data_IF_393776865966
#
_entry.id   IF_393776865966
#
_cell.length_a   1.000
_cell.length_b   1.000
_cell.length_c   1.000
_cell.angle_alpha   90.00
_cell.angle_beta   90.00
_cell.angle_gamma   90.00
#
_symmetry.space_group_name_H-M   'P 1'
#
loop_
_entity.id
_entity.type
_entity.pdbx_description
1 polymer ?
#
# COMPACT_ATOMS: atom_id res chain seq x y z
N UNK A 1 22.35 -41.02 28.00
CA UNK A 1 21.17 -39.81 28.85
C UNK A 1 21.79 -38.57 28.28
N UNK A 2 21.46 -38.53 27.03
CA UNK A 2 21.48 -37.51 26.41
C UNK A 2 21.22 -36.00 26.46
N UNK A 3 21.08 -35.11 26.81
CA UNK A 3 20.01 -33.81 27.19
C UNK A 3 20.17 -33.26 26.04
N UNK A 4 19.17 -33.37 25.42
CA UNK A 4 18.69 -32.55 24.50
C UNK A 4 18.48 -31.09 24.98
N UNK A 5 19.94 -30.10 24.95
CA UNK A 5 19.59 -28.38 24.79
C UNK A 5 17.76 -28.08 24.76
N UNK A 6 17.27 -27.56 25.09
CA UNK A 6 15.81 -27.00 24.37
C UNK A 6 16.45 -25.80 23.72
N UNK A 7 16.29 -26.01 22.60
CA UNK A 7 16.91 -24.74 21.67
C UNK A 7 15.15 -23.74 22.36
N UNK A 8 15.68 -22.60 22.73
CA UNK A 8 15.00 -21.31 23.03
C UNK A 8 14.10 -20.93 21.35
N UNK A 9 12.87 -21.19 21.36
CA UNK A 9 12.38 -20.83 20.10
C UNK A 9 12.44 -19.19 19.92
N UNK A 10 12.94 -18.46 19.06
CA UNK A 10 13.27 -17.49 18.10
C UNK A 10 11.99 -16.96 17.65
N UNK A 11 11.64 -16.41 18.83
CA UNK A 11 9.90 -15.75 18.08
C UNK A 11 10.56 -14.62 16.96
N UNK A 12 10.86 -14.71 15.92
CA UNK A 12 11.30 -13.54 14.97
C UNK A 12 9.74 -13.04 14.66
N UNK A 13 9.66 -12.35 15.22
CA UNK A 13 8.29 -11.24 14.82
C UNK A 13 8.55 -10.94 13.22
N UNK A 14 8.11 -11.34 12.52
CA UNK A 14 8.55 -11.10 10.71
C UNK A 14 7.23 -9.34 10.54
N UNK A 15 7.78 -8.52 9.64
CA UNK A 15 6.95 -7.52 10.09
C UNK A 15 6.06 -7.99 8.58
N UNK A 16 5.79 -9.19 8.26
CA UNK A 16 4.81 -9.44 6.93
C UNK A 16 3.62 -9.09 7.47
N UNK A 17 2.95 -9.22 8.85
CA UNK A 17 1.97 -8.69 9.14
C UNK A 17 1.79 -7.81 9.08
N UNK A 18 2.33 -6.27 9.25
CA UNK A 18 2.17 -5.05 9.03
C UNK A 18 2.38 -4.60 7.69
N UNK A 19 2.30 -5.18 6.59
CA UNK A 19 2.21 -4.72 5.32
C UNK A 19 1.17 -5.01 4.73
N UNK A 20 -0.49 -5.43 5.32
CA UNK A 20 -1.10 -4.96 4.85
C UNK A 20 -1.96 -3.80 4.75
N UNK A 21 -1.68 -2.79 5.92
CA UNK A 21 -2.26 -1.30 6.43
C UNK A 21 -1.07 -0.56 6.20
N UNK A 22 0.32 -0.94 5.70
CA UNK A 22 1.43 0.05 5.75
C UNK A 22 1.85 0.48 4.13
N UNK A 23 1.26 -0.53 3.25
CA UNK A 23 1.04 0.02 1.98
C UNK A 23 -0.25 0.83 1.87
N UNK A 24 -0.94 0.70 2.14
CA UNK A 24 -2.03 1.64 1.42
C UNK A 24 -1.80 3.27 2.63
N UNK A 25 -1.31 2.94 3.70
CA UNK A 25 -0.92 4.18 4.12
C UNK A 25 0.38 4.66 3.89
N UNK A 26 1.32 4.69 3.38
CA UNK A 26 2.45 5.08 2.99
C UNK A 26 2.11 5.67 1.29
N UNK A 27 1.21 4.82 0.63
CA UNK A 27 0.75 5.06 -0.67
C UNK A 27 -0.02 6.66 -0.58
N UNK A 28 -1.37 6.71 0.62
CA UNK A 28 -1.65 7.75 0.78
C UNK A 28 -1.06 8.94 0.82
N UNK A 29 -0.01 8.47 1.81
CA UNK A 29 0.75 10.09 2.78
C UNK A 29 1.07 10.26 1.50
N UNK A 30 1.97 9.93 0.53
CA UNK A 30 2.66 10.10 -0.27
C UNK A 30 1.99 10.61 -1.61
N UNK A 31 0.75 10.38 -1.65
CA UNK A 31 -0.03 10.75 -3.10
C UNK A 31 -0.57 12.27 -2.30
N UNK A 32 -0.85 11.93 -1.25
CA UNK A 32 -1.64 13.48 -0.49
C UNK A 32 -0.38 14.93 -0.28
N UNK A 33 0.67 14.20 -0.03
CA UNK A 33 1.49 15.42 0.16
C UNK A 33 1.92 15.69 -1.35
N UNK A 34 2.33 15.20 -2.35
CA UNK A 34 2.33 15.30 -3.60
C UNK A 34 1.35 15.88 -4.59
N UNK A 35 0.41 15.61 -4.52
CA UNK A 35 -0.71 15.48 -5.18
C UNK A 35 -1.35 17.42 -4.95
N UNK A 36 -1.71 17.30 -3.73
CA UNK A 36 -2.12 18.70 -3.22
C UNK A 36 -1.10 20.18 -3.60
N UNK A 37 0.39 19.45 -3.10
CA UNK A 37 1.36 20.35 -3.22
C UNK A 37 1.39 20.91 -4.70
N UNK A 38 1.74 19.69 -5.79
CA UNK A 38 1.35 20.32 -7.41
C UNK A 38 -0.20 20.95 -7.50
N UNK A 39 -1.17 20.85 -7.17
CA UNK A 39 -2.06 21.50 -7.41
C UNK A 39 -2.06 22.87 -6.95
N UNK A 40 -1.95 23.11 -5.73
CA UNK A 40 -1.54 24.64 -5.17
C UNK A 40 -0.49 25.20 -5.85
N UNK A 41 0.87 24.95 -6.32
CA UNK A 41 2.01 24.97 -7.08
C UNK A 41 1.12 25.30 -8.32
N UNK A 42 1.05 24.78 -8.95
CA UNK A 42 -0.09 24.70 -10.28
C UNK A 42 -0.66 25.99 -10.25
N UNK A 43 -2.03 25.72 -9.60
CA UNK A 43 -2.73 27.27 -9.51
C UNK A 43 -2.10 28.80 -8.97
N UNK A 44 -1.26 28.94 -8.20
CA UNK A 44 -0.73 29.46 -7.80
C UNK A 44 1.00 30.12 -8.87
N UNK A 45 0.83 29.12 -9.86
CA UNK A 45 1.77 29.52 -11.01
C UNK A 45 0.84 30.22 -12.03
N UNK A 46 -0.39 30.26 -11.84
CA UNK A 46 -1.22 30.50 -13.15
C UNK A 46 -1.71 31.56 -12.98
N UNK A 47 -1.15 32.71 -11.28
CA UNK A 47 -1.25 33.64 -11.01
C UNK A 47 -2.75 33.97 -9.91
N UNK A 48 -3.32 32.70 -9.67
CA UNK A 48 -4.07 33.00 -8.63
C UNK A 48 -4.15 33.94 -7.19
N UNK A 49 -5.38 34.24 -6.77
CA UNK A 49 -5.48 34.57 -5.81
C UNK A 49 -4.52 33.64 -4.60
N UNK A 50 -4.57 34.25 -3.12
CA UNK A 50 -4.29 33.14 -2.19
C UNK A 50 -6.15 32.31 -1.67
N UNK A 51 -6.96 32.86 -1.65
CA UNK A 51 -8.27 32.33 -1.70
C UNK A 51 -8.25 31.27 -2.69
N UNK A 52 -8.48 31.93 -3.88
CA UNK A 52 -8.34 30.89 -4.85
C UNK A 52 -7.54 29.43 -4.96
N UNK A 53 -6.20 29.65 -4.50
CA UNK A 53 -5.48 28.57 -3.97
C UNK A 53 -5.55 27.78 -3.03
N UNK A 54 -6.06 27.98 -1.88
CA UNK A 54 -6.45 27.67 -0.32
C UNK A 54 -7.80 26.76 -0.94
N UNK A 55 -9.19 27.32 -1.93
CA UNK A 55 -9.96 26.97 -2.15
C UNK A 55 -9.64 25.40 -2.75
N UNK A 56 -8.94 25.89 -3.71
CA UNK A 56 -8.49 24.49 -4.78
C UNK A 56 -7.17 23.45 -4.15
N UNK A 57 -6.90 23.82 -3.21
CA UNK A 57 -5.92 22.76 -2.05
C UNK A 57 -7.17 21.86 -1.51
N UNK A 58 -8.15 22.42 -0.64
CA UNK A 58 -9.06 21.83 0.09
C UNK A 58 -9.77 21.13 -0.68
N UNK A 59 -10.62 21.48 -1.82
CA UNK A 59 -10.71 20.73 -3.13
C UNK A 59 -10.25 19.38 -3.44
N UNK A 60 -8.92 19.58 -3.85
CA UNK A 60 -7.87 18.77 -4.22
C UNK A 60 -8.08 17.66 -2.86
N UNK A 61 -7.61 18.27 -1.43
CA UNK A 61 -7.05 17.25 -0.40
C UNK A 61 -9.01 16.25 -0.29
N UNK A 62 -10.25 16.93 -0.01
CA UNK A 62 -11.45 16.17 -0.25
C UNK A 62 -11.67 14.98 -1.24
N UNK A 63 -11.26 15.83 -2.20
CA UNK A 63 -11.50 14.86 -3.53
C UNK A 63 -10.13 13.47 -3.82
N UNK A 64 -9.36 14.07 -3.95
CA UNK A 64 -7.88 12.79 -3.62
C UNK A 64 -8.36 11.84 -2.10
N UNK A 65 -8.90 12.63 -1.19
CA UNK A 65 -8.90 11.48 0.07
C UNK A 65 -10.46 10.31 -0.26
N UNK A 66 -11.04 11.09 -1.07
CA UNK A 66 -12.26 10.17 -1.21
C UNK A 66 -12.45 9.47 -2.68
N UNK A 67 -11.11 9.74 -3.20
CA UNK A 67 -10.91 9.05 -4.56
C UNK A 67 -10.54 7.69 -4.31
N UNK A 68 -8.99 8.17 -3.31
CA UNK A 68 -8.45 6.95 -2.39
C UNK A 68 -8.79 5.97 -1.57
N UNK A 69 -9.50 6.19 -0.91
CA UNK A 69 -10.41 5.93 -0.26
C UNK A 69 -11.89 4.74 -1.24
N UNK A 70 -11.72 5.02 -2.37
CA UNK A 70 -13.01 4.62 -3.23
C UNK A 70 -12.20 3.52 -4.20
N UNK A 71 -11.10 4.23 -4.33
CA UNK A 71 -9.78 3.24 -4.87
C UNK A 71 -9.16 1.85 -4.54
N UNK A 72 -8.80 2.28 -3.11
CA UNK A 72 -8.56 0.88 -2.26
C UNK A 72 -9.12 0.35 -1.82
N UNK A 73 -11.00 0.66 -1.87
CA UNK A 73 -12.37 0.01 -1.26
C UNK A 73 -12.50 -1.07 -2.55
N UNK A 74 -12.36 -0.50 -3.84
CA UNK A 74 -12.96 -1.33 -5.24
C UNK A 74 -11.78 -2.47 -5.30
N UNK A 75 -10.67 -1.87 -5.42
CA UNK A 75 -9.47 -3.17 -6.04
C UNK A 75 -9.27 -4.28 -4.54
N UNK A 76 -9.36 -3.65 -3.37
CA UNK A 76 -9.07 -4.40 -2.00
C UNK A 76 -10.58 -5.56 -2.24
N UNK A 77 -11.44 -4.79 -2.39
CA UNK A 77 -12.93 -5.58 -2.47
C UNK A 77 -13.17 -6.79 -3.50
N UNK A 78 -12.65 -6.21 -4.65
CA UNK A 78 -12.25 -7.17 -5.96
C UNK A 78 -11.21 -8.36 -5.86
N UNK A 79 -10.41 -8.10 -4.76
CA UNK A 79 -9.55 -9.06 -4.55
C UNK A 79 -10.05 -10.23 -3.32
N UNK A 80 -10.96 -9.53 -2.48
CA UNK A 80 -12.05 -10.44 -1.74
C UNK A 80 -12.59 -11.39 -2.28
N UNK A 81 -13.44 -10.75 -3.38
CA UNK A 81 -14.41 -11.55 -4.37
C UNK A 81 -13.56 -12.76 -4.95
N UNK A 82 -12.51 -12.29 -5.22
CA UNK A 82 -11.54 -13.49 -6.13
C UNK A 82 -10.96 -14.32 -4.58
N UNK A 83 -10.67 -14.62 -3.79
CA UNK A 83 -10.14 -15.29 -2.79
C UNK A 83 -11.63 -16.19 -2.22
N UNK A 84 -12.69 -15.49 -2.34
CA UNK A 84 -13.88 -15.90 -2.10
C UNK A 84 -14.47 -16.58 -3.19
N UNK A 85 -14.56 -16.79 -4.04
CA UNK A 85 -14.71 -17.66 -5.33
C UNK A 85 -13.56 -18.69 -5.46
N UNK A 86 -12.46 -18.47 -5.48
CA UNK A 86 -11.68 -19.71 -5.45
C UNK A 86 -11.62 -20.85 -4.43
N UNK A 87 -12.06 -20.43 -2.45
CA UNK A 87 -12.37 -20.82 -1.89
C UNK A 87 -13.54 -21.96 -2.02
N UNK A 88 -14.28 -21.12 -2.78
CA UNK A 88 -15.75 -21.62 -2.76
C UNK A 88 -15.17 -23.13 -3.94
N UNK A 89 -14.65 -22.55 -4.59
CA UNK A 89 -14.49 -23.57 -5.98
C UNK A 89 -13.33 -25.01 -4.96
N UNK A 90 -12.80 -24.42 -4.50
CA UNK A 90 -11.85 -25.59 -3.86
C UNK A 90 -12.32 -26.52 -2.78
N UNK A 91 -13.18 -25.55 -2.45
CA UNK A 91 -14.16 -26.49 -1.32
C UNK A 91 -15.70 -27.92 -2.11
N UNK A 92 -15.95 -26.99 -3.31
CA UNK A 92 -16.48 -27.97 -4.06
C UNK A 92 -15.46 -29.48 -4.53
N UNK A 93 -14.21 -28.88 -4.99
CA UNK A 93 -13.57 -29.81 -5.50
C UNK A 93 -12.69 -30.78 -4.42
N UNK A 94 -12.44 -30.12 -2.97
CA UNK A 94 -12.33 -31.10 -1.98
C UNK A 94 -13.16 -32.10 -2.19
N UNK A 95 -14.87 -31.49 -1.89
CA UNK A 95 -15.78 -32.46 -1.42
C UNK A 95 -16.45 -33.38 -3.09
N UNK A 96 -15.61 -33.26 -4.16
CA UNK A 96 -16.59 -34.29 -5.39
C UNK A 96 -15.11 -34.94 -6.11
N UNK A 97 -13.85 -34.22 -5.58
CA UNK A 97 -12.71 -35.45 -6.29
C UNK A 97 -11.33 -34.94 -4.95
N UNK A 98 -11.74 -35.95 -3.58
CA UNK A 98 -11.02 -35.28 -2.62
C UNK A 98 -9.31 -36.57 -3.00
N UNK A 99 -9.63 -37.54 -3.89
CA UNK A 99 -8.20 -38.68 -4.14
C UNK A 99 -7.31 -37.45 -5.28
N UNK A 100 -7.98 -36.15 -6.24
CA UNK A 100 -7.27 -36.15 -6.51
C UNK A 100 -6.69 -34.53 -6.05
N UNK A 101 -7.31 -33.82 -5.45
CA UNK A 101 -6.38 -32.70 -4.53
C UNK A 101 -5.43 -33.04 -3.39
N UNK A 102 -5.97 -34.65 -3.38
CA UNK A 102 -4.71 -34.97 -2.43
C UNK A 102 -3.51 -35.51 -3.37
N UNK A 103 -4.13 -35.51 -4.02
CA UNK A 103 -1.67 -35.94 -5.42
C UNK A 103 -1.62 -34.19 -5.51
N UNK A 104 -2.79 -33.49 -5.90
CA UNK A 104 -2.62 -31.99 -6.35
C UNK A 104 -1.41 -31.35 -5.05
N UNK A 105 -2.17 -31.51 -3.95
CA UNK A 105 -1.48 -31.20 -2.35
C UNK A 105 0.07 -31.81 -2.51
N UNK A 106 0.23 -33.27 -2.86
CA UNK A 106 1.17 -33.95 -3.05
C UNK A 106 2.26 -33.36 -3.92
N UNK A 107 2.00 -33.16 -4.92
CA UNK A 107 2.55 -32.55 -6.11
C UNK A 107 3.39 -31.52 -5.92
N UNK A 108 2.72 -30.66 -5.02
CA UNK A 108 3.42 -29.18 -4.66
C UNK A 108 4.50 -29.47 -3.88
N UNK A 109 4.37 -30.26 -2.76
CA UNK A 109 5.18 -30.63 -2.04
C UNK A 109 6.50 -31.35 -2.88
N UNK A 110 6.01 -32.08 -3.80
CA UNK A 110 7.27 -32.68 -4.63
C UNK A 110 8.25 -31.17 -5.33
N UNK A 111 7.09 -30.72 -5.89
CA UNK A 111 7.67 -29.03 -6.25
C UNK A 111 8.63 -28.68 -5.81
N UNK A 112 8.21 -28.74 -4.32
CA UNK A 112 9.51 -28.27 -2.93
C UNK A 112 10.52 -28.85 -2.47
N UNK A 113 10.64 -29.90 -3.41
CA UNK A 113 11.75 -30.91 -3.59
C UNK A 113 11.30 -32.30 -1.97
N UNK A 114 10.44 -32.31 -1.81
CA UNK A 114 10.49 -33.16 -0.91
C UNK A 114 10.32 -34.55 -1.84
N UNK A 115 10.31 -35.93 -1.22
CA UNK A 115 10.51 -37.24 -2.24
C UNK A 115 9.11 -37.43 -2.22
N UNK A 116 8.60 -37.79 -2.95
CA UNK A 116 7.03 -38.72 -3.53
C UNK A 116 6.52 -39.13 -2.77
N UNK A 117 6.95 -40.15 -2.07
CA UNK A 117 6.34 -40.84 -1.12
C UNK A 117 6.47 -40.72 -0.10
N UNK A 118 6.90 -39.39 0.49
CA UNK A 118 7.18 -38.30 1.72
C UNK A 118 6.09 -36.92 1.61
N UNK A 119 5.83 -36.75 0.70
CA UNK A 119 4.86 -35.85 -0.11
C UNK A 119 3.68 -35.95 -0.07
N UNK A 120 3.24 -37.53 0.13
CA UNK A 120 1.97 -37.80 -0.39
C UNK A 120 1.53 -38.35 1.28
N UNK A 121 3.04 -38.76 2.13
CA UNK A 121 2.34 -38.79 3.85
C UNK A 121 2.26 -37.56 4.50
N UNK A 122 2.87 -36.27 3.85
CA UNK A 122 2.63 -34.96 4.60
C UNK A 122 1.33 -34.50 3.91
N UNK A 123 0.75 -34.80 2.71
CA UNK A 123 -0.70 -34.53 2.33
C UNK A 123 -1.68 -34.92 3.09
N UNK A 124 -1.49 -36.02 3.07
CA UNK A 124 -2.61 -36.84 3.39
C UNK A 124 -2.74 -36.48 5.25
N UNK A 125 -1.54 -35.60 6.23
CA UNK A 125 -1.69 -35.35 7.25
C UNK A 125 -2.52 -34.24 7.56
N UNK A 126 -2.31 -33.34 6.53
CA UNK A 126 -2.58 -31.87 6.34
C UNK A 126 -3.78 -32.14 5.97
N UNK A 127 -4.47 -32.77 4.85
CA UNK A 127 -6.02 -32.84 4.38
C UNK A 127 -6.57 -33.52 5.80
N UNK A 128 -5.98 -34.21 6.51
CA UNK A 128 -6.74 -35.09 7.73
C UNK A 128 -7.00 -34.08 9.01
N UNK A 129 -6.10 -32.78 9.03
CA UNK A 129 -6.15 -32.28 9.70
C UNK A 129 -7.14 -30.70 9.68
N UNK A 130 -7.25 -30.48 8.30
CA UNK A 130 -7.96 -29.17 8.01
C UNK A 130 -7.27 -28.80 6.33
N UNK A 131 -8.37 -29.76 5.60
CA UNK A 131 -7.66 -29.59 4.60
C UNK A 131 -7.68 -28.53 3.44
N UNK A 132 -9.10 -27.66 3.48
CA UNK A 132 -9.89 -26.41 2.99
C UNK A 132 -7.80 -25.50 3.27
N UNK A 133 -7.70 -25.45 4.17
CA UNK A 133 -6.51 -24.20 4.93
C UNK A 133 -4.87 -24.89 4.40
N UNK A 134 -5.21 -26.26 4.42
CA UNK A 134 -3.72 -26.28 3.68
C UNK A 134 -3.91 -26.20 2.21
N UNK A 135 -5.17 -26.12 1.41
CA UNK A 135 -5.13 -26.03 0.05
C UNK A 135 -5.11 -24.54 0.14
N UNK A 136 -5.97 -23.84 0.26
CA UNK A 136 -5.55 -21.82 0.58
C UNK A 136 -4.40 -21.60 0.72
N UNK A 137 -3.58 -22.18 1.68
CA UNK A 137 -2.35 -21.70 1.92
C UNK A 137 -1.07 -22.22 1.00
N UNK A 138 -1.15 -23.26 0.84
CA UNK A 138 -0.12 -24.12 0.01
C UNK A 138 -0.29 -23.77 -1.40
N UNK A 139 -1.21 -23.94 -2.70
CA UNK A 139 -2.12 -23.69 -3.56
C UNK A 139 -2.27 -22.38 -4.31
N UNK A 140 -3.61 -21.83 -3.90
CA UNK A 140 -3.94 -20.31 -3.54
C UNK A 140 -3.25 -19.30 -3.12
N UNK A 141 -2.12 -19.78 -1.93
CA UNK A 141 -1.29 -18.69 -1.44
C UNK A 141 -2.25 -17.39 -0.13
N UNK A 142 -3.40 -18.25 0.16
CA UNK A 142 -4.11 -17.46 0.83
C UNK A 142 -3.97 -17.66 2.14
N UNK A 143 -3.20 -16.98 3.15
CA UNK A 143 -3.17 -16.82 4.35
C UNK A 143 -3.74 -15.82 5.30
N UNK A 144 -4.01 -15.58 6.64
CA UNK A 144 -4.33 -15.03 7.22
C UNK A 144 -3.62 -13.46 7.13
N UNK A 145 -2.49 -13.22 6.83
CA UNK A 145 -1.68 -11.75 6.55
C UNK A 145 -2.04 -11.17 5.32
N UNK A 146 -2.58 -12.47 4.15
CA UNK A 146 -3.13 -12.09 2.79
C UNK A 146 -4.08 -11.39 3.20
N UNK A 147 -5.02 -12.20 3.68
CA UNK A 147 -6.57 -11.42 3.58
C UNK A 147 -6.88 -10.43 3.27
N UNK A 148 -7.65 -10.02 2.29
CA UNK A 148 -8.24 -8.96 1.61
C UNK A 148 -9.31 -7.97 2.70
N UNK A 149 -8.65 -6.82 3.72
CA UNK A 149 -9.48 -5.96 4.48
C UNK A 149 -10.22 -4.50 3.70
N UNK A 150 -11.24 -4.54 2.83
CA UNK A 150 -11.15 -3.50 2.31
C UNK A 150 -11.30 -1.60 2.45
N UNK A 151 -13.01 -2.16 3.99
CA UNK A 151 -12.73 -1.24 4.65
C UNK A 151 -11.42 -0.90 5.12
N UNK A 152 -10.76 -1.49 5.83
CA UNK A 152 -9.50 -0.81 6.79
C UNK A 152 -8.34 0.11 5.62
N UNK A 153 -8.08 -0.53 4.04
CA UNK A 153 -7.12 -0.43 3.49
C UNK A 153 -8.03 1.29 2.91
N UNK A 154 -9.20 1.18 2.19
CA UNK A 154 -10.03 2.41 2.13
C UNK A 154 -10.07 3.62 3.24
N UNK A 155 -10.35 3.33 4.52
CA UNK A 155 -10.03 4.09 5.92
C UNK A 155 -8.68 4.53 6.25
N UNK A 156 -7.65 3.70 6.07
CA UNK A 156 -6.04 4.49 5.95
C UNK A 156 -5.16 5.01 5.25
N UNK A 157 -6.02 4.84 3.59
CA UNK A 157 -5.24 5.31 2.34
C UNK A 157 -5.80 6.70 2.47
N UNK A 158 -7.68 6.79 2.52
CA UNK A 158 -7.81 8.40 3.19
C UNK A 158 -7.32 9.01 4.15
N UNK A 159 -7.35 8.58 5.53
CA UNK A 159 -6.79 9.40 6.64
C UNK A 159 -5.38 9.54 6.73
N UNK A 160 -4.41 8.86 5.56
CA UNK A 160 -3.16 9.16 5.54
C UNK A 160 -2.94 10.17 4.38
N UNK A 161 -3.74 10.12 3.04
CA UNK A 161 -3.73 11.37 2.43
C UNK A 161 -4.61 12.29 3.04
N UNK A 162 -5.33 12.91 3.89
CA UNK A 162 -5.71 14.14 4.20
C UNK A 162 -4.69 14.27 4.95
N UNK A 163 -3.95 13.82 6.10
CA UNK A 163 -2.74 14.36 7.19
C UNK A 163 -1.64 14.28 6.01
N UNK A 164 -1.37 13.73 4.60
CA UNK A 164 -0.05 14.52 4.11
C UNK A 164 -0.11 15.56 3.01
N UNK A 165 -1.82 15.91 2.66
CA UNK A 165 -2.37 16.79 1.79
C UNK A 165 -2.31 18.12 2.96
N UNK A 166 -2.73 17.94 4.26
CA UNK A 166 -2.88 18.73 4.81
C UNK A 166 -1.57 20.03 5.42
N UNK A 167 -0.44 19.09 5.29
CA UNK A 167 0.68 20.38 5.46
C UNK A 167 1.23 20.99 3.98
N UNK A 168 1.02 20.84 2.97
CA UNK A 168 1.17 22.11 1.59
C UNK A 168 0.07 22.83 1.71
N UNK A 169 -1.18 22.13 2.37
CA UNK A 169 -2.41 23.14 2.39
C UNK A 169 -2.09 24.21 3.29
N UNK A 170 -1.80 23.86 4.91
CA UNK A 170 -1.54 24.49 5.96
C UNK A 170 -0.05 25.93 5.73
N UNK A 171 0.58 25.15 4.67
CA UNK A 171 1.85 26.39 4.11
C UNK A 171 0.80 27.65 3.08
N UNK A 172 0.47 26.91 2.37
CA UNK A 172 0.24 28.09 1.48
C UNK A 172 -1.38 28.90 2.28
N UNK A 173 -2.14 28.41 3.19
CA UNK A 173 -2.74 29.15 3.88
C UNK A 173 -1.96 30.46 4.72
N UNK A 174 -1.17 29.88 5.17
CA UNK A 174 -0.23 30.96 6.39
C UNK A 174 0.75 31.59 5.63
N UNK A 175 1.41 31.55 4.21
CA UNK A 175 2.41 32.39 4.23
C UNK A 175 1.97 33.22 2.55
N UNK A 176 2.35 34.25 2.66
CA UNK A 176 2.34 35.42 1.89
C UNK A 176 2.21 35.00 0.09
N UNK A 177 1.24 35.32 -0.83
CA UNK A 177 1.13 35.01 -2.26
C UNK A 177 2.74 34.53 -2.69
N UNK A 178 3.47 35.72 -2.53
CA UNK A 178 4.47 35.40 -3.34
C UNK A 178 5.24 34.41 -2.93
N UNK A 179 4.81 33.53 -1.66
CA UNK A 179 6.01 32.79 -0.98
C UNK A 179 5.41 31.24 -1.21
N UNK A 180 4.25 31.20 -1.25
CA UNK A 180 3.19 30.51 -2.08
C UNK A 180 4.17 29.15 -2.42
N UNK A 181 4.58 29.79 -3.98
CA UNK A 181 5.33 28.57 -4.89
C UNK A 181 6.03 27.85 -4.07
N UNK A 182 7.57 28.77 -3.42
CA UNK A 182 8.66 28.23 -2.69
C UNK A 182 8.65 27.53 -1.10
N UNK A 183 7.42 27.89 -0.54
CA UNK A 183 7.20 27.62 0.67
C UNK A 183 6.68 26.37 1.09
N UNK A 184 5.43 26.21 -0.29
CA UNK A 184 4.72 24.76 -0.29
C UNK A 184 5.79 23.82 -0.77
N UNK A 185 6.42 24.45 -1.91
CA UNK A 185 8.14 23.49 -2.65
C UNK A 185 8.87 22.38 -1.20
N UNK A 186 9.38 23.55 -0.71
CA UNK A 186 10.15 23.32 0.24
C UNK A 186 9.84 22.06 1.29
N UNK A 187 8.62 22.66 2.23
CA UNK A 187 7.58 21.89 2.69
C UNK A 187 7.36 20.55 2.60
N UNK A 188 6.89 20.83 1.15
CA UNK A 188 6.37 18.99 0.21
C UNK A 188 7.84 18.54 0.28
N UNK A 189 8.97 18.72 0.28
CA UNK A 189 10.06 18.41 -0.12
C UNK A 189 10.87 17.71 0.84
N UNK A 190 10.64 18.08 2.07
CA UNK A 190 10.92 17.84 3.68
C UNK A 190 10.14 16.75 3.74
N UNK A 191 9.10 16.79 3.79
CA UNK A 191 8.24 15.48 4.28
C UNK A 191 8.10 14.57 3.04
N UNK A 192 8.35 14.64 2.39
CA UNK A 192 8.48 13.50 0.79
C UNK A 192 9.82 12.99 1.62
N UNK A 193 10.97 14.02 1.94
CA UNK A 193 12.38 13.10 2.54
C UNK A 193 12.11 12.79 3.57
N UNK A 194 11.57 12.98 4.45
CA UNK A 194 10.97 12.69 5.62
C UNK A 194 10.21 10.80 6.15
N UNK A 195 9.32 11.10 4.99
CA UNK A 195 8.04 9.94 4.50
C UNK A 195 8.93 9.25 4.60
N UNK A 196 10.09 8.97 2.93
CA UNK A 196 10.82 7.79 2.32
C UNK A 196 11.51 7.09 4.06
N UNK A 197 12.23 8.53 4.62
CA UNK A 197 13.20 8.11 5.06
C UNK A 197 12.47 6.69 6.07
N UNK A 198 11.65 7.58 6.70
CA UNK A 198 10.53 6.80 7.70
C UNK A 198 9.97 4.88 6.98
N UNK A 199 9.55 5.31 5.96
CA UNK A 199 9.02 4.10 4.77
C UNK A 199 9.99 2.90 4.84
N UNK A 200 11.40 4.02 4.65
CA UNK A 200 12.65 2.57 4.45
C UNK A 200 13.23 2.65 6.16
N UNK A 201 12.88 2.93 6.85
CA UNK A 201 13.24 2.16 8.10
C UNK A 201 12.06 1.32 8.84
N UNK A 202 10.83 1.44 8.52
CA UNK A 202 9.76 0.67 8.79
C UNK A 202 10.11 -0.59 7.93
N UNK A 203 10.41 -0.63 6.73
CA UNK A 203 10.67 -1.99 6.01
C UNK A 203 12.50 -2.51 6.21
N UNK A 204 12.88 -2.00 7.28
CA UNK A 204 14.74 -2.35 7.61
C UNK A 204 15.34 -2.34 6.41
N UNK A 205 15.00 -1.13 5.52
CA UNK A 205 15.37 -1.24 4.05
C UNK A 205 17.04 0.07 4.04
N UNK A 206 17.79 0.22 3.82
CA UNK A 206 18.69 1.54 3.24
C UNK A 206 17.95 2.25 2.94
N UNK A 207 17.71 3.64 3.72
CA UNK A 207 17.07 4.87 3.68
C UNK A 207 17.34 5.77 2.55
N UNK A 208 18.73 5.83 2.25
CA UNK A 208 18.93 6.76 0.87
C UNK A 208 18.18 6.60 -0.43
N UNK A 209 18.44 5.91 -1.14
CA UNK A 209 17.73 5.12 -2.49
C UNK A 209 16.01 5.54 -2.19
N UNK A 210 15.07 4.79 -1.41
CA UNK A 210 13.81 5.38 -1.08
C UNK A 210 13.21 6.68 -1.32
N UNK A 211 13.95 7.26 -0.19
CA UNK A 211 14.08 8.90 0.36
C UNK A 211 14.36 9.60 -1.08
N UNK A 212 15.48 9.49 -2.20
CA UNK A 212 15.68 10.02 -3.55
C UNK A 212 14.60 9.65 -4.45
N UNK A 213 14.31 8.43 -4.57
CA UNK A 213 12.93 8.12 -5.34
C UNK A 213 11.87 9.17 -5.22
N UNK A 214 11.28 9.36 -3.91
CA UNK A 214 9.99 9.91 -3.20
C UNK A 214 9.85 11.55 -3.88
N UNK A 215 11.84 12.33 -3.04
CA UNK A 215 12.04 13.16 -3.34
C UNK A 215 12.03 13.62 -5.04
N UNK A 216 12.88 12.97 -5.96
CA UNK A 216 12.60 13.35 -7.31
C UNK A 216 11.02 13.32 -7.92
N UNK A 217 10.60 12.39 -7.32
CA UNK A 217 9.07 12.32 -8.47
C UNK A 217 8.27 13.41 -8.06
N UNK A 218 8.37 13.43 -6.71
CA UNK A 218 7.33 14.70 -6.34
C UNK A 218 7.89 16.09 -6.49
N UNK A 219 9.32 16.25 -6.72
CA UNK A 219 9.61 17.63 -7.12
C UNK A 219 9.62 17.45 -8.73
N UNK A 220 9.40 16.61 -9.46
CA UNK A 220 9.09 16.20 -11.09
C UNK A 220 7.75 16.68 -11.19
N UNK A 221 6.44 16.06 -10.29
CA UNK A 221 5.51 16.89 -10.26
C UNK A 221 5.06 17.95 -9.88
N UNK A 222 5.54 18.70 -9.08
CA UNK A 222 5.63 20.09 -8.64
C UNK A 222 6.57 20.69 -9.98
N UNK A 223 6.99 20.74 -10.61
CA UNK A 223 7.56 21.24 -11.62
C UNK A 223 6.76 21.09 -12.87
N UNK A 224 5.94 20.06 -13.25
CA UNK A 224 5.54 20.10 -13.98
C UNK A 224 4.18 20.49 -13.96
N UNK A 225 3.29 20.52 -12.86
CA UNK A 225 2.02 21.36 -12.76
C UNK A 225 2.46 23.10 -12.84
N UNK A 226 3.60 23.51 -12.22
CA UNK A 226 4.34 24.79 -12.34
C UNK A 226 4.23 25.49 -13.53
N UNK A 227 4.77 24.27 -14.29
CA UNK A 227 4.76 24.60 -16.16
C UNK A 227 3.52 24.59 -16.39
N UNK A 228 2.30 23.55 -16.47
CA UNK A 228 1.40 23.94 -17.06
C UNK A 228 0.37 25.06 -16.14
N UNK A 229 0.61 25.51 -14.93
CA UNK A 229 0.05 26.92 -14.69
C UNK A 229 0.93 27.92 -15.03
N UNK A 230 1.95 28.20 -15.17
CA UNK A 230 2.60 29.14 -16.19
C UNK A 230 2.08 29.67 -17.33
N UNK A 231 1.66 28.33 -18.31
CA UNK A 231 1.27 28.53 -19.75
C UNK A 231 0.35 28.67 -19.45
N UNK A 232 -0.75 28.49 -18.49
CA UNK A 232 -2.54 28.44 -19.34
C UNK A 232 -2.88 29.46 -18.33
N UNK A 233 -2.14 30.27 -16.87
CA UNK A 233 -2.56 31.48 -16.00
C UNK A 233 -2.32 32.60 -16.96
N UNK A 234 -2.22 32.73 -18.21
CA UNK A 234 -2.03 34.12 -18.74
C UNK A 234 -3.15 34.27 -20.04
N UNK A 235 -3.93 32.87 -20.10
CA UNK A 235 -5.19 32.94 -20.67
C UNK A 235 -6.48 33.36 -19.77
N UNK A 236 -6.46 32.78 -18.64
CA UNK A 236 -7.28 33.38 -18.06
C UNK A 236 -7.54 34.76 -17.37
#
# INVERSE_FOLDING_TARGET
MTRIHGAVPHTEEHLVSRIGWLRPAVLGANDGIVSTASLIVGVAAAGADTGTVVVAGLAGLVAGAMSMAAGEYVSVSSQSDTEQADLAREREELRTQPEAEREELAQIYVGRGLDPDLARQVADQLMAHEALGAHARDELGITEVSTARPVQAALTSALTFAAGAALPLIVAALVPLGWVIPGVSVATLLSLALLGALGAQAGRAGRLRPTLRVVFWGALAMAATAVVGSLFGGLA
#
